data_IF_591560385621
#
_entry.id   IF_591560385621
#
_cell.length_a   1.000
_cell.length_b   1.000
_cell.length_c   1.000
_cell.angle_alpha   90.00
_cell.angle_beta   90.00
_cell.angle_gamma   90.00
#
_symmetry.space_group_name_H-M   'P 1'
#
loop_
_entity.id
_entity.type
_entity.pdbx_description
1 polymer ?
#
# COMPACT_ATOMS: atom_id res chain seq x y z
N UNK A 1 4.06 -10.45 -66.39
CA UNK A 1 2.57 -10.69 -65.27
C UNK A 1 3.57 -10.37 -63.91
N UNK A 2 3.25 -9.28 -63.46
CA UNK A 2 4.01 -9.09 -62.22
C UNK A 2 2.81 -9.10 -60.96
N UNK A 3 2.41 -9.97 -60.21
CA UNK A 3 1.67 -10.34 -59.54
C UNK A 3 1.78 -9.45 -58.21
N UNK A 4 1.34 -8.07 -57.70
CA UNK A 4 1.51 -7.08 -56.75
C UNK A 4 0.45 -7.70 -55.77
N UNK A 5 1.18 -9.16 -54.62
CA UNK A 5 0.95 -8.93 -53.56
C UNK A 5 0.44 -7.56 -52.80
N UNK A 6 -0.73 -7.57 -52.71
CA UNK A 6 -0.84 -6.27 -51.55
C UNK A 6 -1.92 -6.99 -50.15
N UNK A 7 -0.30 -6.34 -49.49
CA UNK A 7 -0.48 -7.04 -47.84
C UNK A 7 -1.80 -6.65 -47.06
N UNK A 8 -2.92 -6.82 -47.11
CA UNK A 8 -3.55 -6.05 -45.78
C UNK A 8 -3.39 -6.10 -45.07
N UNK A 9 -2.88 -4.87 -44.39
CA UNK A 9 -2.96 -4.33 -43.12
C UNK A 9 -4.07 -4.55 -41.94
N UNK A 10 -4.33 -5.47 -41.57
CA UNK A 10 -5.05 -5.94 -40.84
C UNK A 10 -4.58 -5.14 -39.63
N UNK A 11 -5.22 -4.22 -38.87
CA UNK A 11 -5.11 -3.17 -37.70
C UNK A 11 -5.23 -4.32 -36.53
N UNK A 12 -3.97 -5.02 -35.71
CA UNK A 12 -4.54 -5.71 -34.76
C UNK A 12 -5.62 -5.10 -33.69
N UNK A 13 -6.77 -5.68 -34.14
CA UNK A 13 -8.30 -5.59 -33.44
C UNK A 13 -7.56 -5.87 -31.76
N UNK A 14 -7.31 -4.56 -31.09
CA UNK A 14 -7.00 -4.32 -29.73
C UNK A 14 -7.99 -4.60 -29.16
N UNK A 15 -8.73 -5.51 -28.94
CA UNK A 15 -9.92 -6.46 -27.79
C UNK A 15 -9.46 -6.05 -26.61
N UNK A 16 -9.62 -5.12 -26.11
CA UNK A 16 -9.36 -4.48 -24.80
C UNK A 16 -10.56 -5.25 -24.04
N UNK A 17 -10.47 -6.27 -23.83
CA UNK A 17 -10.97 -7.50 -23.15
C UNK A 17 -10.36 -6.64 -21.46
N UNK A 18 -11.19 -5.58 -21.24
CA UNK A 18 -11.34 -5.04 -19.71
C UNK A 18 -11.94 -6.38 -18.52
N UNK A 19 -10.70 -7.13 -18.61
CA UNK A 19 -11.09 -7.77 -17.49
C UNK A 19 -12.29 -7.04 -16.63
N UNK A 20 -13.25 -7.79 -16.11
CA UNK A 20 -14.58 -7.04 -14.26
C UNK A 20 -13.67 -6.76 -13.78
N UNK A 21 -13.18 -5.48 -12.93
CA UNK A 21 -12.69 -5.43 -11.83
C UNK A 21 -13.52 -5.54 -10.79
N UNK A 22 -13.47 -6.27 -9.60
CA UNK A 22 -14.56 -5.67 -8.38
C UNK A 22 -13.20 -5.07 -7.23
N UNK A 23 -14.10 -3.42 -7.05
CA UNK A 23 -12.45 -2.93 -6.04
C UNK A 23 -13.12 -3.40 -4.76
N UNK A 24 -12.16 -3.07 -3.88
CA UNK A 24 -12.12 -4.02 -2.49
C UNK A 24 -11.06 -2.54 -1.49
N UNK A 25 -11.56 -2.59 -0.58
CA UNK A 25 -10.53 -2.01 0.45
C UNK A 25 -10.73 -2.82 2.05
N UNK A 26 -9.56 -2.75 1.91
CA UNK A 26 -9.32 -3.66 3.55
C UNK A 26 -8.76 -2.47 4.42
N UNK A 27 -9.22 -2.46 5.76
CA UNK A 27 -8.63 -1.61 7.11
C UNK A 27 -7.92 -2.85 7.28
N UNK A 28 -6.74 -2.30 7.59
CA UNK A 28 -5.84 -3.61 8.33
C UNK A 28 -4.83 -2.74 9.58
N UNK A 29 -4.82 -3.98 10.45
CA UNK A 29 -3.54 -3.29 11.93
C UNK A 29 -2.44 -3.82 11.12
N UNK A 30 -1.07 -3.06 11.84
CA UNK A 30 0.03 -3.41 11.58
C UNK A 30 0.89 -3.04 13.07
N UNK A 31 0.85 -4.27 13.63
CA UNK A 31 1.51 -4.48 14.96
C UNK A 31 2.51 -4.87 15.79
N UNK A 32 3.27 -4.62 16.49
CA UNK A 32 4.69 -5.95 17.11
C UNK A 32 5.20 -5.63 16.46
N UNK A 33 6.10 -7.11 15.99
CA UNK A 33 6.91 -7.31 15.13
C UNK A 33 6.97 -6.55 13.45
N UNK A 34 5.49 -6.77 13.02
CA UNK A 34 5.45 -6.64 11.70
C UNK A 34 5.32 -4.96 11.53
N UNK A 35 5.73 -3.91 12.53
CA UNK A 35 5.92 -2.95 12.36
C UNK A 35 6.86 -2.39 11.53
N UNK A 36 8.35 -3.18 11.89
CA UNK A 36 9.65 -3.32 11.37
C UNK A 36 9.95 -3.96 9.90
N UNK A 37 9.01 -4.40 9.55
CA UNK A 37 9.21 -4.88 8.02
C UNK A 37 8.78 -3.56 7.11
N UNK A 38 9.70 -3.48 5.70
CA UNK A 38 9.75 -2.37 4.95
C UNK A 38 8.00 -2.88 4.25
N UNK A 39 8.28 -1.12 3.98
CA UNK A 39 6.75 -1.40 2.64
C UNK A 39 6.72 -2.02 1.93
N UNK A 40 8.07 -2.18 1.07
CA UNK A 40 8.12 -3.66 -0.21
C UNK A 40 7.63 -4.90 0.64
N UNK A 41 8.29 -5.45 1.82
CA UNK A 41 7.85 -6.19 2.69
C UNK A 41 6.72 -6.65 2.85
N UNK A 42 5.81 -5.50 3.21
CA UNK A 42 4.19 -5.35 3.54
C UNK A 42 3.44 -6.17 2.34
N UNK A 43 4.24 -5.25 1.48
CA UNK A 43 3.48 -5.60 -0.33
C UNK A 43 3.54 -7.44 -0.42
N UNK A 44 4.55 -7.86 -0.26
CA UNK A 44 5.06 -9.24 -0.68
C UNK A 44 4.35 -10.25 0.30
N UNK A 45 4.09 -9.74 1.39
CA UNK A 45 3.22 -10.34 2.65
C UNK A 45 1.92 -10.60 2.20
N UNK A 46 1.25 -8.92 2.07
CA UNK A 46 -0.02 -9.24 1.35
C UNK A 46 -0.24 -9.97 -0.13
N UNK A 47 0.31 -10.23 -1.35
CA UNK A 47 0.58 -10.87 -2.11
C UNK A 47 0.43 -12.54 -2.06
N UNK A 48 1.70 -12.69 -0.29
CA UNK A 48 1.30 -14.28 -0.64
C UNK A 48 -0.10 -14.32 0.59
N UNK A 49 -0.49 -13.57 0.76
CA UNK A 49 -1.97 -13.72 1.66
C UNK A 49 -2.83 -14.02 0.78
N UNK A 50 -3.08 -13.12 -0.32
CA UNK A 50 -3.91 -13.37 -1.30
C UNK A 50 -4.10 -14.70 -2.26
N UNK A 51 -2.97 -15.45 -2.30
CA UNK A 51 -2.13 -16.29 -3.19
C UNK A 51 -2.89 -17.64 -1.96
N UNK A 52 -2.59 -17.60 -0.49
CA UNK A 52 -2.63 -18.41 -0.01
C UNK A 52 -4.37 -18.46 0.30
N UNK A 53 -4.81 -17.73 -0.07
CA UNK A 53 -6.30 -17.82 0.53
C UNK A 53 -7.10 -17.73 -1.00
N UNK A 54 -6.62 -18.49 -2.02
CA UNK A 54 -7.18 -18.82 -2.75
C UNK A 54 -8.08 -17.45 -3.39
N UNK A 55 -7.48 -16.13 -2.99
CA UNK A 55 -8.52 -15.26 -3.75
C UNK A 55 -7.77 -14.64 -5.09
N UNK A 56 -9.14 -14.55 -5.94
CA UNK A 56 -8.64 -14.33 -7.77
C UNK A 56 -8.38 -12.72 -7.42
N UNK A 57 -7.27 -12.76 -7.36
CA UNK A 57 -6.50 -11.26 -7.32
C UNK A 57 -6.48 -10.76 -9.01
N UNK A 58 -6.75 -9.55 -9.38
CA UNK A 58 -6.86 -8.74 -10.46
C UNK A 58 -5.25 -8.50 -10.70
N UNK A 59 -4.82 -8.15 -11.90
CA UNK A 59 -3.04 -7.93 -12.28
C UNK A 59 -3.59 -6.86 -13.12
N UNK A 60 -2.82 -5.80 -12.88
CA UNK A 60 -2.73 -5.04 -13.91
C UNK A 60 -2.18 -5.46 -15.08
N UNK A 61 -2.80 -4.43 -15.93
CA UNK A 61 -3.22 -4.66 -17.61
C UNK A 61 -1.74 -4.39 -18.36
N UNK A 62 -0.57 -4.67 -19.31
CA UNK A 62 0.25 -4.10 -20.21
C UNK A 62 1.38 -5.03 -19.59
N UNK A 63 3.16 -4.34 -20.30
CA UNK A 63 4.03 -5.74 -20.48
C UNK A 63 4.64 -6.44 -19.21
N UNK A 64 4.30 -6.00 -18.29
CA UNK A 64 4.96 -6.41 -16.95
C UNK A 64 3.77 -6.31 -15.73
N UNK A 65 2.47 -7.59 -15.88
CA UNK A 65 1.55 -7.64 -15.27
C UNK A 65 1.94 -8.30 -14.00
N UNK A 66 1.37 -7.35 -12.84
CA UNK A 66 1.40 -7.45 -11.60
C UNK A 66 0.22 -7.08 -10.69
N UNK A 67 0.03 -7.98 -9.53
CA UNK A 67 -1.07 -7.56 -8.28
C UNK A 67 -1.19 -6.08 -8.31
N UNK A 68 -2.91 -5.84 -8.31
CA UNK A 68 -3.33 -4.56 -8.27
C UNK A 68 -3.05 -4.32 -6.64
N UNK A 69 -2.57 -4.07 -6.00
CA UNK A 69 -2.32 -3.40 -4.39
C UNK A 69 -1.77 -1.85 -4.26
N UNK A 70 -2.88 -1.08 -3.52
CA UNK A 70 -2.31 0.38 -3.71
C UNK A 70 -2.45 0.43 -1.93
N UNK A 71 -1.35 1.33 -1.57
CA UNK A 71 -1.65 1.77 0.23
C UNK A 71 -1.55 3.23 -0.45
N UNK A 72 -2.50 3.71 0.01
CA UNK A 72 -2.84 4.74 -0.26
C UNK A 72 -2.05 6.06 0.79
N UNK A 73 -1.58 5.19 2.35
CA UNK A 73 -0.41 6.04 2.88
C UNK A 73 0.49 5.06 2.95
N UNK A 74 1.75 5.28 3.36
CA UNK A 74 2.96 4.58 3.75
C UNK A 74 3.26 4.69 4.73
N UNK A 75 3.02 3.58 5.77
CA UNK A 75 3.51 3.82 7.08
C UNK A 75 4.86 4.07 7.33
N UNK A 76 5.55 4.63 8.28
CA UNK A 76 6.91 4.93 8.44
C UNK A 76 7.46 3.73 9.37
N UNK A 77 9.20 2.79 8.70
CA UNK A 77 9.03 1.88 9.41
C UNK A 77 9.32 1.91 11.09
N UNK A 78 8.93 1.19 11.62
CA UNK A 78 8.78 1.71 13.30
C UNK A 78 7.63 1.52 13.97
N UNK A 79 6.78 2.00 13.04
CA UNK A 79 5.00 2.64 13.69
C UNK A 79 4.61 1.28 13.15
N UNK A 80 3.61 1.79 14.83
CA UNK A 80 2.71 0.82 14.91
C UNK A 80 1.12 1.25 13.96
N UNK A 81 0.07 0.72 13.94
CA UNK A 81 -0.93 1.35 13.07
C UNK A 81 -2.23 0.39 13.46
N UNK A 82 -3.61 0.55 13.75
CA UNK A 82 -4.67 -0.11 13.44
C UNK A 82 -5.60 0.17 12.70
N UNK A 83 -5.36 1.33 11.67
CA UNK A 83 -6.06 1.66 10.98
C UNK A 83 -5.40 2.49 9.37
N UNK A 84 -4.90 0.82 9.27
CA UNK A 84 -3.77 0.86 7.79
C UNK A 84 -4.77 0.84 6.05
N UNK A 85 -4.95 1.31 5.68
CA UNK A 85 -6.37 1.43 4.04
C UNK A 85 -5.29 0.31 3.28
N UNK A 86 -5.28 -0.74 2.82
CA UNK A 86 -5.24 -1.16 1.65
C UNK A 86 -6.75 -1.46 0.39
N UNK A 87 -6.35 -0.90 -0.98
CA UNK A 87 -7.19 -1.20 -1.54
C UNK A 87 -6.31 -1.98 -2.78
N UNK A 88 -7.58 -3.18 -3.31
CA UNK A 88 -7.46 -3.91 -4.35
C UNK A 88 -8.54 -4.46 -5.44
N UNK A 89 -8.23 -5.35 -6.13
CA UNK A 89 -9.46 -5.71 -6.57
C UNK A 89 -8.94 -7.26 -7.37
N UNK A 90 -10.35 -7.46 -7.01
CA UNK A 90 -10.55 -9.12 -7.35
C UNK A 90 -10.81 -8.98 -9.27
N UNK A 91 -10.82 -10.15 -9.86
CA UNK A 91 -11.86 -10.55 -10.60
C UNK A 91 -12.95 -11.22 -10.93
N UNK A 92 -13.77 -11.71 -9.23
CA UNK A 92 -14.79 -12.19 -9.18
C UNK A 92 -15.35 -11.23 -8.08
N UNK A 93 -16.67 -11.30 -8.05
CA UNK A 93 -17.43 -10.20 -6.80
C UNK A 93 -17.78 -11.30 -5.65
N UNK A 94 -16.65 -11.24 -5.23
CA UNK A 94 -16.42 -12.06 -3.35
C UNK A 94 -17.74 -11.43 -2.58
N UNK A 95 -18.59 -11.69 -1.54
CA UNK A 95 -18.92 -11.26 -0.27
C UNK A 95 -17.79 -10.79 1.09
N UNK A 96 -17.76 -9.25 1.29
CA UNK A 96 -16.64 -9.03 1.82
C UNK A 96 -16.35 -9.75 3.11
N UNK A 97 -17.31 -10.06 3.80
CA UNK A 97 -17.10 -11.31 5.09
C UNK A 97 -16.15 -12.37 4.41
N UNK A 98 -16.14 -13.26 3.53
CA UNK A 98 -15.87 -13.93 3.09
C UNK A 98 -14.32 -13.72 2.62
N UNK A 99 -13.70 -12.36 1.83
CA UNK A 99 -12.50 -11.99 1.59
C UNK A 99 -11.95 -11.86 3.23
N UNK A 100 -12.44 -11.45 3.99
CA UNK A 100 -11.87 -11.06 5.64
C UNK A 100 -11.80 -12.09 5.99
N UNK A 101 -12.01 -13.34 5.95
CA UNK A 101 -12.11 -14.35 6.60
C UNK A 101 -10.78 -15.08 6.14
N UNK A 102 -11.07 -15.14 4.80
CA UNK A 102 -9.99 -15.77 4.08
C UNK A 102 -8.94 -15.30 4.08
N UNK A 103 -8.88 -14.19 4.09
CA UNK A 103 -7.16 -13.05 4.16
C UNK A 103 -6.99 -13.55 5.59
N UNK A 104 -8.12 -13.08 6.89
CA UNK A 104 -7.26 -13.37 8.42
C UNK A 104 -6.58 -14.94 8.61
N UNK A 105 -7.14 -15.87 7.90
CA UNK A 105 -6.98 -17.55 8.01
C UNK A 105 -5.53 -17.36 7.61
N UNK A 106 -4.64 -16.34 6.87
CA UNK A 106 -3.42 -16.76 5.95
C UNK A 106 -2.74 -15.51 6.47
N UNK A 107 -3.05 -14.43 6.70
CA UNK A 107 -1.94 -13.26 7.59
C UNK A 107 -1.24 -13.26 8.54
N UNK A 108 -0.16 -12.93 9.05
CA UNK A 108 1.10 -13.43 9.38
C UNK A 108 0.90 -12.59 10.80
N UNK A 109 1.34 -12.93 11.79
CA UNK A 109 1.74 -12.08 12.99
C UNK A 109 1.76 -11.17 13.30
N UNK A 110 0.86 -10.21 13.97
CA UNK A 110 1.13 -8.57 13.64
C UNK A 110 0.24 -8.04 12.43
N UNK A 111 -0.14 -8.56 11.52
CA UNK A 111 -0.87 -8.10 10.46
C UNK A 111 -2.83 -8.61 10.67
N UNK A 112 -3.74 -7.55 10.91
CA UNK A 112 -4.74 -8.23 10.73
C UNK A 112 -5.87 -7.27 9.78
N UNK A 113 -6.73 -7.84 9.50
CA UNK A 113 -7.59 -7.46 8.69
C UNK A 113 -8.95 -6.99 9.55
N UNK A 114 -9.14 -5.53 9.82
CA UNK A 114 -10.07 -5.48 10.71
C UNK A 114 -11.21 -5.33 9.67
N UNK A 115 -11.83 -4.60 8.48
CA UNK A 115 -12.64 -5.20 7.82
C UNK A 115 -12.56 -4.78 6.33
N UNK A 116 -13.38 -5.22 5.35
CA UNK A 116 -13.38 -5.43 3.95
C UNK A 116 -14.42 -4.30 3.74
N UNK A 117 -14.81 -3.70 2.35
CA UNK A 117 -16.22 -3.08 2.08
C UNK A 117 -15.52 -2.26 0.89
N UNK A 118 -16.41 -1.91 0.30
CA UNK A 118 -16.16 -1.20 -1.04
C UNK A 118 -15.82 0.27 -1.01
N UNK A 119 -14.66 0.74 -1.65
CA UNK A 119 -14.15 2.12 -1.90
C UNK A 119 -15.17 3.00 -1.64
N UNK A 120 -15.61 4.02 -0.82
CA UNK A 120 -16.24 5.34 -0.70
C UNK A 120 -15.90 6.48 -1.98
N UNK A 121 -14.73 6.82 -1.14
CA UNK A 121 -13.49 7.78 -0.74
C UNK A 121 -12.75 7.35 -1.97
N UNK A 122 -11.89 8.34 -2.53
CA UNK A 122 -10.57 8.28 -3.01
C UNK A 122 -9.32 8.44 -2.05
N UNK A 123 -8.39 7.55 -2.29
CA UNK A 123 -7.40 7.88 -1.47
C UNK A 123 -6.77 9.49 -1.52
N UNK A 124 -6.94 9.93 -2.14
CA UNK A 124 -6.48 11.13 -2.34
C UNK A 124 -7.79 12.45 -1.53
N UNK A 125 -8.53 12.15 -1.05
CA UNK A 125 -9.05 12.35 -0.20
C UNK A 125 -8.55 12.52 1.77
N UNK A 126 -7.43 11.39 2.00
CA UNK A 126 -6.79 11.49 2.93
C UNK A 126 -6.15 12.68 3.35
N UNK A 127 -6.81 13.96 3.57
CA UNK A 127 -6.19 15.08 4.18
C UNK A 127 -5.24 15.44 5.77
N UNK A 128 -5.66 14.25 6.69
CA UNK A 128 -4.84 14.31 7.52
C UNK A 128 -4.47 12.89 8.19
N UNK A 129 -3.33 12.05 9.06
CA UNK A 129 -3.43 11.56 9.30
C UNK A 129 -3.11 12.45 11.03
N UNK A 130 -3.23 11.39 11.86
CA UNK A 130 -3.29 11.40 13.80
C UNK A 130 -1.77 10.02 13.86
N UNK A 131 -1.22 10.67 14.81
CA UNK A 131 0.22 9.98 15.31
C UNK A 131 -0.23 10.49 16.94
N UNK A 132 -0.19 9.05 17.42
CA UNK A 132 0.16 9.15 18.73
C UNK A 132 1.92 8.44 19.31
N UNK A 133 2.49 9.50 19.87
CA UNK A 133 3.88 9.67 20.41
C UNK A 133 4.00 9.31 21.68
N UNK A 134 4.75 8.12 21.87
CA UNK A 134 5.50 7.99 23.29
C UNK A 134 7.06 8.56 23.93
N UNK A 135 7.59 9.42 24.17
CA UNK A 135 8.21 9.86 24.68
C UNK A 135 9.09 9.27 25.93
N UNK A 136 9.72 8.64 25.83
CA UNK A 136 10.93 7.92 26.92
C UNK A 136 12.17 9.48 27.28
N UNK A 137 12.42 9.91 28.46
CA UNK A 137 12.98 10.88 28.95
C UNK A 137 12.66 10.82 30.49
N UNK A 138 14.26 11.12 30.41
CA UNK A 138 14.47 11.36 32.58
C UNK A 138 14.10 12.94 32.30
N UNK A 139 13.58 13.39 31.67
CA UNK A 139 12.79 14.79 31.73
C UNK A 139 11.07 14.83 32.68
N UNK A 140 10.91 15.94 33.22
CA UNK A 140 9.51 15.49 34.06
C UNK A 140 8.42 16.05 32.65
N UNK A 141 7.19 15.58 32.88
CA UNK A 141 6.31 15.73 31.94
C UNK A 141 5.70 17.36 31.59
N UNK A 142 6.00 17.90 32.70
CA UNK A 142 6.29 19.40 33.08
C UNK A 142 7.80 20.35 31.46
N UNK A 143 8.36 19.41 31.96
CA UNK A 143 9.83 20.30 31.09
C UNK A 143 9.04 20.07 29.88
N UNK A 144 8.92 18.55 29.44
CA UNK A 144 8.56 17.25 28.18
C UNK A 144 7.48 18.79 27.55
N UNK A 145 6.67 18.94 27.94
CA UNK A 145 5.47 19.73 27.99
C UNK A 145 6.09 21.06 27.03
N UNK A 146 6.54 22.07 27.93
CA UNK A 146 7.22 23.13 27.40
C UNK A 146 8.11 23.07 26.29
N UNK A 147 9.23 22.27 26.40
CA UNK A 147 10.06 21.97 25.04
C UNK A 147 9.03 21.85 23.54
N UNK A 148 7.68 20.94 23.86
CA UNK A 148 7.01 20.76 22.88
C UNK A 148 6.01 22.08 22.75
N UNK A 149 5.76 22.50 23.13
CA UNK A 149 4.88 23.64 22.79
C UNK A 149 6.15 24.71 21.83
N UNK A 150 7.27 24.63 22.78
CA UNK A 150 8.66 25.58 21.99
C UNK A 150 8.48 25.19 20.64
N UNK A 151 8.80 23.74 20.23
CA UNK A 151 9.14 23.04 19.19
C UNK A 151 7.48 23.41 18.07
N UNK A 152 6.46 23.30 18.39
CA UNK A 152 5.53 23.64 17.82
C UNK A 152 5.72 24.78 17.51
N UNK A 153 5.57 26.08 18.03
CA UNK A 153 5.35 27.53 18.00
C UNK A 153 6.64 27.78 17.05
N UNK A 154 7.66 26.42 16.06
CA UNK A 154 8.58 27.38 15.37
C UNK A 154 7.90 27.44 13.97
N UNK A 155 8.18 28.70 13.12
CA UNK A 155 7.45 28.39 12.25
C UNK A 155 7.92 27.70 10.91
N UNK A 156 9.24 26.79 11.33
CA UNK A 156 9.83 26.58 10.21
C UNK A 156 10.66 24.94 11.29
N UNK A 157 10.66 24.18 10.73
CA UNK A 157 11.32 22.65 11.49
C UNK A 157 12.62 22.33 10.44
N UNK A 158 13.82 22.78 10.34
CA UNK A 158 14.66 22.11 9.67
C UNK A 158 14.97 20.77 10.13
N UNK A 159 15.09 19.47 9.31
CA UNK A 159 15.23 18.36 9.57
C UNK A 159 16.68 18.06 8.73
N UNK A 160 17.66 17.76 9.31
CA UNK A 160 18.91 17.26 8.58
C UNK A 160 18.58 15.72 8.26
N UNK A 161 18.81 15.22 6.80
CA UNK A 161 18.35 14.26 6.34
C UNK A 161 20.21 13.69 6.22
N UNK A 162 20.44 12.56 7.30
CA UNK A 162 21.76 11.98 5.97
C UNK A 162 21.57 11.28 5.45
N UNK A 163 21.31 11.24 4.29
CA UNK A 163 21.15 10.51 3.11
C UNK A 163 22.66 9.74 3.10
N UNK A 164 22.64 8.60 2.85
CA UNK A 164 23.70 7.86 2.35
C UNK A 164 24.27 8.06 0.91
N UNK A 165 25.06 8.71 1.05
CA UNK A 165 25.52 9.34 -0.41
C UNK A 165 26.33 8.35 -0.73
N UNK A 166 26.67 6.65 -0.39
CA UNK A 166 27.72 6.35 -0.74
C UNK A 166 27.81 5.31 -2.50
N UNK A 167 26.23 5.98 -3.39
CA UNK A 167 26.88 5.36 -4.88
C UNK A 167 26.28 6.52 -5.42
N UNK A 168 26.89 7.44 -5.75
CA UNK A 168 26.77 8.23 -7.08
C UNK A 168 27.46 6.97 -8.20
N UNK A 169 27.90 5.75 -8.51
CA UNK A 169 28.44 6.27 -9.87
C UNK A 169 27.83 6.75 -10.94
N UNK A 170 29.20 7.34 -11.55
CA UNK A 170 28.42 8.72 -12.97
C UNK A 170 28.14 7.56 -14.11
N UNK A 171 26.89 7.37 -13.98
CA UNK A 171 26.46 6.58 -15.25
C UNK A 171 27.25 7.74 -16.56
N UNK A 172 27.60 6.76 -17.64
CA UNK A 172 28.63 6.83 -19.01
C UNK A 172 27.53 7.76 -19.76
#
# INVERSE_FOLDING_TARGET
NTEVFTVANAEPKNVNLRLERFEYRAVFSKTGRAKYISHLDLMRAFQRVFKRAHLPIWHTQGFNPHVYIMFPLALPLGTDSRVEIMDFALTEDIPYNEVLERMNAHTPVGLEIVSVSKPEHKHTDITAAEYVARLKTDKSVHEVAELFDKFIALDKIEIEKRTCLLYTSPSP
#
